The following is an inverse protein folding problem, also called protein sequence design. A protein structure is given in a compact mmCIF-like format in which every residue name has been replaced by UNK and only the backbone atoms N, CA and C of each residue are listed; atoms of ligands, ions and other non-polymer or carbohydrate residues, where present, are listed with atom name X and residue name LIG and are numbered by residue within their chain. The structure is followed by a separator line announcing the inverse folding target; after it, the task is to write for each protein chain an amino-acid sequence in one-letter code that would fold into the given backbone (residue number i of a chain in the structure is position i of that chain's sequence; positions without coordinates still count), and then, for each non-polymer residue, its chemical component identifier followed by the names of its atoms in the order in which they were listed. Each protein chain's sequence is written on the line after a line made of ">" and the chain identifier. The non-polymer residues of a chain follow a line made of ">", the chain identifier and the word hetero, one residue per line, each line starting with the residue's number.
data_IF_711607160196
#
_entry.id   IF_711607160196
#
_cell.length_a   1.000
_cell.length_b   1.000
_cell.length_c   1.000
_cell.angle_alpha   90.00
_cell.angle_beta   90.00
_cell.angle_gamma   90.00
#
_symmetry.space_group_name_H-M   'P 1'
#
loop_
_entity.id
_entity.type
_entity.pdbx_description
1 polymer ?
#
# COMPACT_ATOMS: atom_id res chain seq x y z
N UNK A 1 -14.97 -4.05 -2.36
CA UNK A 1 -14.08 -3.05 -3.50
C UNK A 1 -12.88 -3.00 -3.27
N UNK A 2 -12.10 -2.91 -3.98
CA UNK A 2 -10.35 -2.91 -3.60
C UNK A 2 -9.59 -1.48 -3.73
N UNK A 3 -8.70 -1.60 -2.93
CA UNK A 3 -7.89 -0.11 -2.47
C UNK A 3 -6.70 -0.77 -3.13
N UNK A 4 -5.91 -0.01 -4.22
CA UNK A 4 -4.46 -0.12 -4.82
C UNK A 4 -3.65 0.63 -4.23
N UNK A 5 -2.01 0.87 -3.57
CA UNK A 5 -1.66 1.57 -3.59
C UNK A 5 -0.24 1.49 -3.93
N UNK A 6 0.00 2.80 -4.98
CA UNK A 6 0.96 3.03 -5.19
C UNK A 6 2.13 3.87 -4.62
N UNK A 7 3.37 3.61 -5.03
CA UNK A 7 4.43 4.64 -4.36
C UNK A 7 4.76 5.34 -5.44
N UNK A 8 4.38 5.77 -6.80
CA UNK A 8 4.53 7.16 -7.38
C UNK A 8 2.97 7.20 -8.12
N UNK A 9 2.58 8.65 -8.71
CA UNK A 9 1.61 9.37 -9.09
C UNK A 9 1.61 8.72 -10.60
N UNK A 10 2.96 8.87 -10.96
CA UNK A 10 3.63 7.94 -12.91
C UNK A 10 3.40 6.54 -12.95
N UNK A 11 3.36 5.87 -11.64
CA UNK A 11 2.79 4.90 -11.61
C UNK A 11 1.45 3.76 -11.74
N UNK A 12 0.82 4.83 -10.77
CA UNK A 12 -0.54 4.82 -10.94
C UNK A 12 -1.36 5.71 -12.12
N UNK A 13 -1.08 6.76 -12.67
CA UNK A 13 -1.59 7.11 -14.55
C UNK A 13 -1.39 5.75 -15.18
N UNK A 14 0.27 5.53 -15.48
CA UNK A 14 0.27 4.22 -16.40
C UNK A 14 -0.78 2.85 -16.34
N UNK A 15 -0.78 2.52 -14.93
CA UNK A 15 -1.94 1.51 -14.74
C UNK A 15 -3.32 1.62 -14.97
N UNK A 16 -3.81 2.99 -14.33
CA UNK A 16 -5.18 3.25 -14.23
C UNK A 16 -5.94 3.24 -16.31
N UNK A 17 -4.50 4.01 -17.05
CA UNK A 17 -4.88 4.09 -18.13
C UNK A 17 -4.96 2.75 -18.99
N UNK A 18 -4.16 1.47 -18.47
CA UNK A 18 -4.41 0.01 -19.13
C UNK A 18 -5.78 -0.41 -18.49
N UNK A 19 -6.25 -0.72 -17.50
CA UNK A 19 -7.06 -1.19 -16.48
C UNK A 19 -8.53 -0.80 -16.35
N UNK A 20 -8.46 0.65 -16.68
CA UNK A 20 -9.53 1.56 -16.03
C UNK A 20 -10.86 1.59 -17.00
N UNK A 21 -11.01 0.89 -18.36
CA UNK A 21 -12.20 0.28 -19.31
C UNK A 21 -12.62 -0.84 -19.30
N UNK A 22 -11.53 -1.75 -18.51
CA UNK A 22 -11.56 -3.09 -18.25
C UNK A 22 -12.56 -3.42 -16.71
N UNK A 23 -12.70 -2.69 -15.51
CA UNK A 23 -12.84 -2.16 -14.45
C UNK A 23 -14.62 -1.64 -14.71
N UNK A 24 -14.16 -0.13 -15.89
CA UNK A 24 -15.73 0.37 -16.09
C UNK A 24 -16.82 -0.46 -16.51
N UNK A 25 -15.84 -1.61 -17.34
CA UNK A 25 -16.93 -2.24 -18.70
C UNK A 25 -17.47 -3.53 -17.55
N UNK A 26 -16.87 -3.64 -16.66
CA UNK A 26 -17.15 -4.92 -15.08
C UNK A 26 -18.73 -4.77 -14.60
N UNK A 27 -18.42 -3.00 -14.64
CA UNK A 27 -19.55 -1.95 -13.64
C UNK A 27 -19.24 -1.66 -12.53
N UNK A 28 -17.92 -1.90 -12.55
CA UNK A 28 -17.30 -1.59 -10.97
C UNK A 28 -16.87 -0.04 -11.37
N UNK A 29 -17.22 0.90 -10.02
CA UNK A 29 -16.50 2.44 -10.31
C UNK A 29 -15.33 2.83 -10.24
N UNK A 30 -14.45 3.40 -11.04
CA UNK A 30 -12.86 3.55 -11.17
C UNK A 30 -12.85 4.79 -10.42
N UNK A 31 -11.98 4.80 -9.14
CA UNK A 31 -11.48 6.10 -8.38
C UNK A 31 -10.38 6.22 -8.48
N UNK A 32 -9.72 7.17 -8.91
CA UNK A 32 -8.28 7.71 -9.06
C UNK A 32 -7.91 8.93 -8.09
N UNK A 33 -6.42 8.95 -7.24
CA UNK A 33 -6.00 10.08 -6.86
C UNK A 33 -5.42 10.58 -7.77
N UNK A 34 -5.54 11.85 -7.97
CA UNK A 34 -4.84 12.75 -9.18
C UNK A 34 -5.19 14.05 -8.52
N UNK A 35 -4.96 14.84 -9.39
CA UNK A 35 -4.62 16.23 -9.18
C UNK A 35 -6.11 17.27 -8.75
N UNK A 36 -7.10 16.17 -9.80
CA UNK A 36 -8.64 16.83 -9.91
C UNK A 36 -9.56 16.69 -8.49
N UNK A 37 -9.49 15.35 -7.71
CA UNK A 37 -10.39 15.29 -6.59
C UNK A 37 -9.44 14.94 -5.20
N UNK A 38 -10.08 15.23 -4.29
CA UNK A 38 -9.37 15.59 -3.00
C UNK A 38 -9.32 14.31 -2.61
N UNK A 39 -8.09 13.45 -1.78
CA UNK A 39 -8.55 12.51 -0.57
C UNK A 39 -9.73 12.06 -0.05
N UNK A 40 -10.15 12.85 0.63
CA UNK A 40 -11.46 13.03 1.30
C UNK A 40 -12.57 12.46 0.61
N UNK A 41 -12.35 13.23 -0.40
CA UNK A 41 -13.81 12.98 -1.49
C UNK A 41 -13.55 11.68 -2.06
N UNK A 42 -12.61 11.03 -2.62
CA UNK A 42 -12.01 10.25 -2.95
C UNK A 42 -12.78 8.55 -2.13
N UNK A 43 -12.51 9.42 -0.60
CA UNK A 43 -12.39 7.89 0.24
C UNK A 43 -14.16 7.99 0.44
N UNK A 44 -14.88 9.14 0.29
CA UNK A 44 -16.32 9.03 0.67
C UNK A 44 -16.75 8.10 -0.85
N UNK A 45 -16.62 8.51 -1.93
CA UNK A 45 -16.81 8.00 -2.93
C UNK A 45 -16.77 6.29 -2.50
N UNK A 46 -15.13 6.00 -2.56
CA UNK A 46 -15.26 4.32 -2.32
C UNK A 46 -15.74 3.47 -0.79
N UNK A 47 -16.07 4.45 0.06
CA UNK A 47 -17.31 4.36 0.85
C UNK A 47 -18.18 3.80 0.87
N UNK A 48 -18.89 4.58 0.05
CA UNK A 48 -20.65 4.56 -0.67
C UNK A 48 -20.66 3.04 -1.71
N UNK A 49 -19.60 3.05 -2.47
CA UNK A 49 -19.56 1.97 -3.46
C UNK A 49 -18.78 0.84 -3.33
N UNK A 50 -19.77 -0.54 -2.71
CA UNK A 50 -18.91 -1.59 -2.70
C UNK A 50 -17.87 -2.32 -3.68
N UNK A 51 -18.44 -2.11 -4.44
CA UNK A 51 -18.02 -2.56 -5.94
C UNK A 51 -16.66 -1.26 -6.59
N UNK A 52 -16.57 -0.12 -5.70
CA UNK A 52 -15.57 0.87 -6.42
C UNK A 52 -14.12 -0.13 -6.10
N UNK A 53 -12.86 0.45 -7.05
CA UNK A 53 -11.87 0.02 -7.40
C UNK A 53 -11.22 1.54 -7.23
N UNK A 54 -10.64 1.58 -5.94
CA UNK A 54 -9.82 3.12 -5.48
C UNK A 54 -8.36 2.46 -6.05
N UNK A 55 -7.43 3.82 -6.60
CA UNK A 55 -6.16 3.65 -7.26
C UNK A 55 -5.90 4.95 -6.26
N UNK A 56 -5.18 4.78 -4.86
CA UNK A 56 -4.27 5.97 -4.16
C UNK A 56 -2.79 5.48 -4.18
N UNK A 57 -1.74 6.74 -4.06
CA UNK A 57 -0.53 7.16 -3.92
C UNK A 57 -0.30 7.28 -2.23
N UNK A 58 1.24 7.13 -2.30
CA UNK A 58 1.78 7.17 -1.06
C UNK A 58 0.93 7.75 0.18
N UNK A 59 0.57 9.11 -0.16
CA UNK A 59 -0.32 10.11 0.94
C UNK A 59 -1.52 8.82 1.42
N UNK A 60 -2.03 8.33 0.81
CA UNK A 60 -2.95 7.30 1.33
C UNK A 60 -2.67 5.91 2.54
N UNK A 61 -1.02 6.07 2.63
CA UNK A 61 -0.33 5.46 3.84
C UNK A 61 -0.71 6.03 4.98
N UNK A 62 -0.81 7.69 4.94
CA UNK A 62 -0.77 8.18 6.26
C UNK A 62 -2.27 8.99 6.51
N UNK A 63 -2.80 8.78 7.13
CA UNK A 63 -3.66 9.34 8.18
C UNK A 63 -5.28 8.66 7.29
N UNK A 64 -5.26 7.83 6.41
CA UNK A 64 -6.68 7.17 5.25
C UNK A 64 -7.47 6.52 6.20
N UNK A 65 -8.18 6.56 7.11
CA UNK A 65 -9.25 5.85 7.78
C UNK A 65 -10.42 5.42 7.30
N UNK A 66 -10.05 4.17 6.45
CA UNK A 66 -11.35 3.33 5.56
C UNK A 66 -11.82 2.51 6.82
N UNK A 67 -13.29 2.86 7.27
CA UNK A 67 -14.21 2.47 7.95
C UNK A 67 -15.76 1.87 7.37
N UNK A 68 -15.79 0.43 7.59
CA UNK A 68 -16.80 0.28 6.65
C UNK A 68 -16.46 -1.21 6.41
N UNK A 69 -17.32 -2.27 5.63
CA UNK A 69 -17.45 -3.64 4.97
C UNK A 69 -16.68 -3.26 3.46
N UNK A 70 -16.71 -1.99 3.06
CA UNK A 70 -16.49 -2.25 2.24
C UNK A 70 -14.80 -2.32 1.28
N UNK A 71 -13.98 -1.97 2.42
CA UNK A 71 -12.72 -2.73 1.98
C UNK A 71 -12.38 -4.51 2.61
N UNK A 72 -12.67 -4.92 1.06
CA UNK A 72 -12.20 -6.00 1.23
C UNK A 72 -10.75 -6.72 0.77
N UNK A 73 -10.14 -5.70 -0.24
CA UNK A 73 -9.05 -6.16 -1.03
C UNK A 73 -8.06 -4.98 -0.88
N UNK A 74 -7.03 -5.26 -0.54
CA UNK A 74 -6.08 -4.30 -0.45
C UNK A 74 -4.94 -4.78 -1.70
N UNK A 75 -4.51 -4.27 -2.25
CA UNK A 75 -3.35 -4.56 -3.42
C UNK A 75 -2.14 -3.17 -3.15
N UNK A 76 -1.17 -4.06 -2.90
CA UNK A 76 0.58 -3.09 -2.25
C UNK A 76 1.15 -3.73 -3.19
N UNK A 77 1.14 -2.46 -4.46
CA UNK A 77 2.07 -2.46 -5.59
C UNK A 77 3.58 -2.64 -5.51
N UNK A 78 3.97 -2.00 -4.16
CA UNK A 78 5.21 -1.84 -3.79
C UNK A 78 5.47 -1.38 -2.26
N UNK A 79 6.46 -2.31 -1.31
CA UNK A 79 7.04 -1.97 -0.05
C UNK A 79 6.86 -0.22 -0.03
N UNK A 80 6.87 0.30 1.03
CA UNK A 80 6.24 1.55 1.19
C UNK A 80 7.40 2.33 1.87
N UNK A 81 8.29 1.95 1.06
CA UNK A 81 9.57 3.16 1.15
C UNK A 81 9.43 4.69 1.04
N UNK A 82 10.61 5.30 1.52
CA UNK A 82 10.44 6.85 1.46
C UNK A 82 11.19 6.85 -0.16
N UNK A 83 10.86 7.99 -1.06
CA UNK A 83 11.92 8.22 -1.78
C UNK A 83 12.61 9.18 -1.56
N UNK A 84 14.20 8.49 -1.80
CA UNK A 84 15.29 8.85 -1.33
C UNK A 84 15.95 10.43 -1.69
N UNK A 85 16.03 10.74 -2.80
CA UNK A 85 15.64 11.99 -3.13
C UNK A 85 14.92 13.41 -2.56
N UNK A 86 14.04 13.22 -1.80
CA UNK A 86 13.34 14.34 -1.23
C UNK A 86 14.66 15.15 0.07
N UNK A 87 14.77 16.33 -0.21
CA UNK A 87 15.75 16.71 0.86
C UNK A 87 15.66 16.86 2.33
N UNK A 88 14.18 16.57 2.65
CA UNK A 88 14.02 15.67 4.23
C UNK A 88 14.97 14.61 4.68
N UNK A 89 14.87 13.53 3.74
CA UNK A 89 14.98 12.69 3.73
C UNK A 89 16.73 12.52 3.84
N UNK A 90 16.93 12.96 2.46
CA UNK A 90 18.61 12.98 2.39
C UNK A 90 19.59 13.59 3.82
N UNK A 91 18.80 14.39 4.22
CA UNK A 91 19.33 14.74 5.39
C UNK A 91 19.34 14.11 6.65
N UNK A 92 18.26 13.32 6.70
CA UNK A 92 18.25 12.55 7.32
C UNK A 92 19.24 11.14 7.26
N UNK A 93 19.29 11.17 6.11
CA UNK A 93 20.49 9.76 5.91
C UNK A 93 21.94 10.32 5.83
N UNK A 94 21.34 11.45 5.67
CA UNK A 94 23.45 12.38 6.01
C UNK A 94 23.50 12.06 7.53
N UNK A 95 23.16 12.35 8.22
CA UNK A 95 22.90 12.64 9.69
C UNK A 95 23.59 11.26 10.28
N UNK A 96 22.72 10.38 9.74
CA UNK A 96 23.02 8.80 10.11
C UNK A 96 24.59 8.33 9.65
N UNK A 97 24.78 8.61 8.35
CA UNK A 97 26.31 8.30 7.63
C UNK A 97 27.21 9.05 8.78
N UNK A 98 26.83 10.33 8.86
CA UNK A 98 28.02 11.09 9.69
C UNK A 98 28.03 10.11 11.18
N UNK A 99 27.28 9.40 11.72
CA UNK A 99 27.61 9.10 12.56
C UNK A 99 27.99 7.48 12.81
N UNK A 100 28.52 6.92 11.67
CA UNK A 100 28.88 5.75 10.80
C UNK A 100 28.47 4.64 11.14
N UNK A 101 26.69 5.38 10.96
CA UNK A 101 25.52 3.82 10.87
C UNK A 101 25.03 3.49 9.29
N UNK A 102 23.86 2.61 9.13
CA UNK A 102 23.72 2.33 7.90
C UNK A 102 22.22 2.58 8.16
N UNK A 103 21.95 4.28 7.03
CA UNK A 103 20.59 4.60 7.44
C UNK A 103 19.45 3.91 6.82
N UNK A 104 19.39 3.09 6.08
CA UNK A 104 18.50 1.95 5.59
C UNK A 104 18.14 1.22 6.44
N UNK A 105 19.02 0.14 7.40
CA UNK A 105 18.51 -0.16 8.77
C UNK A 105 17.86 0.43 9.86
N UNK A 106 18.50 2.21 10.02
CA UNK A 106 18.23 2.85 11.16
C UNK A 106 17.03 3.98 10.52
N UNK A 107 16.71 4.42 9.78
CA UNK A 107 15.56 4.46 9.41
C UNK A 107 14.76 4.36 8.06
N UNK A 108 15.52 3.88 7.38
CA UNK A 108 14.15 3.99 6.36
C UNK A 108 13.66 2.56 6.48
N UNK A 109 13.95 1.44 7.08
CA UNK A 109 13.61 0.08 7.45
C UNK A 109 12.15 0.12 8.13
N UNK A 110 12.66 0.94 9.44
CA UNK A 110 12.00 1.09 10.43
C UNK A 110 10.58 2.13 10.24
N UNK A 111 10.81 3.07 9.40
CA UNK A 111 10.02 3.86 8.70
C UNK A 111 9.00 3.24 8.09
N UNK A 112 9.21 2.38 7.21
CA UNK A 112 8.75 1.57 6.21
C UNK A 112 7.64 0.41 6.90
N UNK A 113 8.21 -0.18 7.61
CA UNK A 113 7.76 -1.52 8.49
C UNK A 113 6.42 -0.89 9.31
N UNK A 114 7.05 0.56 9.88
CA UNK A 114 5.41 1.52 10.89
C UNK A 114 4.27 1.97 9.40
N UNK A 115 4.80 2.19 8.33
CA UNK A 115 3.81 2.69 7.44
C UNK A 115 2.88 1.57 7.55
N UNK A 116 3.88 0.50 6.42
CA UNK A 116 3.46 -0.97 6.55
C UNK A 116 2.37 -1.28 7.72
N UNK A 117 2.80 -1.15 8.65
CA UNK A 117 1.41 -1.92 9.97
C UNK A 117 0.51 -0.92 10.21
N UNK A 118 0.22 -0.08 9.48
CA UNK A 118 -0.67 1.16 9.61
C UNK A 118 -1.92 0.96 8.51
N UNK A 119 -0.91 1.04 7.28
CA UNK A 119 -1.63 0.92 6.02
C UNK A 119 -2.75 -1.19 6.61
N UNK A 120 -1.86 -1.88 6.92
CA UNK A 120 -2.72 -3.09 7.18
C UNK A 120 -3.74 -3.07 8.71
N UNK A 121 -3.24 -2.59 9.19
CA UNK A 121 -3.98 -2.24 10.53
C UNK A 121 -5.78 -1.25 10.46
N UNK A 122 -5.64 -0.68 9.33
CA UNK A 122 -6.49 0.02 8.35
C UNK A 122 -7.62 -1.35 7.52
N UNK A 123 -7.08 -2.12 7.07
CA UNK A 123 -7.95 -3.54 7.06
C UNK A 123 -8.48 -4.05 7.56
N UNK A 124 -7.62 -4.75 8.82
CA UNK A 124 -7.46 -5.50 9.64
C UNK A 124 -8.64 -5.07 10.55
N UNK A 125 -9.50 -4.87 10.84
CA UNK A 125 -9.97 -3.92 12.36
C UNK A 125 -11.00 -4.33 13.20
N UNK A 126 -11.67 -6.01 12.71
CA UNK A 126 -12.29 -6.39 13.71
C UNK A 126 -11.91 -8.28 13.05
N UNK A 127 -12.26 -9.29 14.52
CA UNK A 127 -11.97 -10.34 14.14
C UNK A 127 -13.29 -11.01 13.30
N UNK A 128 -14.26 -9.74 12.81
CA UNK A 128 -15.36 -10.64 11.83
C UNK A 128 -15.31 -9.63 10.02
N UNK A 129 -14.24 -9.25 10.48
CA UNK A 129 -13.89 -8.58 9.29
C UNK A 129 -13.01 -9.81 8.43
N UNK A 130 -13.29 -9.78 7.13
CA UNK A 130 -12.78 -11.06 5.90
C UNK A 130 -12.20 -10.37 5.21
N UNK A 131 -11.23 -10.59 4.33
CA UNK A 131 -10.76 -9.32 3.33
C UNK A 131 -8.92 -10.57 3.14
N UNK A 132 -8.23 -9.58 1.76
CA UNK A 132 -6.98 -10.01 1.85
C UNK A 132 -5.95 -8.72 1.35
N UNK A 133 -5.02 -9.35 1.66
CA UNK A 133 -3.91 -8.13 1.27
C UNK A 133 -2.87 -8.94 0.43
N UNK A 134 -2.73 -8.80 -1.21
CA UNK A 134 -2.15 -8.67 -1.93
C UNK A 134 -0.89 -8.03 -1.89
N UNK A 135 0.48 -8.55 -1.41
CA UNK A 135 1.49 -7.66 -2.06
C UNK A 135 2.46 -8.02 -3.42
N UNK A 136 2.14 -7.29 -4.33
CA UNK A 136 2.99 -7.17 -5.76
C UNK A 136 4.45 -7.05 -5.99
N UNK A 137 5.12 -7.08 -4.46
CA UNK A 137 6.44 -6.73 -4.01
C UNK A 137 7.13 -7.93 -4.00
N UNK A 138 8.13 -8.73 -4.47
CA UNK A 138 8.99 -10.17 -4.55
C UNK A 138 9.91 -9.69 -3.19
N UNK A 139 10.11 -8.56 -2.94
CA UNK A 139 11.29 -8.30 -2.13
C UNK A 139 10.57 -8.32 -0.81
N UNK A 140 9.32 -8.73 -0.11
CA UNK A 140 9.13 -9.27 0.87
C UNK A 140 9.03 -10.83 1.35
N UNK A 141 9.56 -11.58 0.25
CA UNK A 141 9.98 -12.94 0.54
C UNK A 141 11.67 -12.76 0.12
N UNK A 142 11.84 -12.61 -0.94
CA UNK A 142 13.66 -12.23 -1.47
C UNK A 142 14.47 -11.79 -0.47
N UNK A 143 14.21 -10.83 0.21
CA UNK A 143 14.88 -9.98 0.70
C UNK A 143 15.39 -10.05 2.44
N UNK A 144 16.23 -10.35 2.85
CA UNK A 144 16.49 -10.68 4.23
C UNK A 144 15.57 -9.55 5.26
N UNK A 145 14.99 -8.29 4.81
CA UNK A 145 14.62 -7.00 5.59
C UNK A 145 13.40 -7.61 5.51
N UNK A 146 12.60 -8.82 4.49
CA UNK A 146 11.00 -9.07 4.36
C UNK A 146 10.25 -9.63 5.43
N UNK A 147 11.12 -10.24 6.66
CA UNK A 147 10.87 -10.86 7.13
C UNK A 147 10.20 -9.38 8.61
N UNK A 148 10.30 -8.98 8.49
CA UNK A 148 10.47 -7.30 9.20
C UNK A 148 8.99 -6.64 8.64
N UNK A 149 8.43 -7.26 7.50
CA UNK A 149 7.29 -6.93 7.10
C UNK A 149 6.19 -7.69 7.09
N UNK A 150 6.52 -8.85 7.17
CA UNK A 150 5.61 -10.12 7.58
C UNK A 150 5.26 -10.19 8.99
N UNK A 151 6.54 -9.92 10.06
CA UNK A 151 6.14 -9.84 11.32
C UNK A 151 5.25 -8.52 11.54
N UNK A 152 5.50 -7.32 10.94
CA UNK A 152 4.50 -6.32 11.20
C UNK A 152 2.94 -6.84 11.08
N UNK A 153 2.72 -7.57 10.20
CA UNK A 153 0.90 -8.49 10.00
C UNK A 153 0.90 -8.51 11.57
N UNK A 154 -0.67 -8.51 11.62
CA UNK A 154 -1.71 -8.84 12.68
C UNK A 154 -1.44 -10.53 13.22
N UNK A 155 -1.80 -10.75 14.23
CA UNK A 155 -1.76 -12.66 14.53
C UNK A 155 -2.89 -13.68 13.75
N UNK A 156 -2.57 -14.19 13.34
CA UNK A 156 -3.28 -15.25 12.65
C UNK A 156 -3.46 -14.76 11.39
N UNK A 157 -2.98 -13.73 10.77
CA UNK A 157 -2.95 -13.95 9.34
C UNK A 157 -1.89 -15.02 8.82
N UNK A 158 -2.98 -15.79 8.08
CA UNK A 158 -1.91 -17.12 6.88
C UNK A 158 -1.33 -16.00 6.11
N UNK A 159 -0.25 -16.76 5.58
CA UNK A 159 0.75 -15.94 4.71
C UNK A 159 1.11 -16.52 3.08
N UNK A 160 0.63 -16.63 2.18
CA UNK A 160 0.34 -17.56 0.79
C UNK A 160 1.31 -16.87 0.03
N UNK A 161 2.44 -17.72 -0.54
CA UNK A 161 3.40 -17.34 -1.17
C UNK A 161 2.78 -17.69 -2.62
N UNK A 162 2.27 -16.53 -3.21
CA UNK A 162 1.76 -16.84 -4.57
C UNK A 162 2.88 -17.60 -5.55
N UNK A 163 3.59 -17.35 -5.44
CA UNK A 163 5.21 -17.34 -6.83
C UNK A 163 5.24 -18.38 -6.86
N UNK A 164 5.05 -19.41 -5.55
CA UNK A 164 5.41 -20.55 -5.46
C UNK A 164 4.65 -21.82 -6.05
N UNK A 165 2.95 -20.91 -6.15
CA UNK A 165 1.95 -22.11 -6.98
C UNK A 165 2.07 -21.66 -8.30
N UNK A 166 2.30 -23.36 -9.36
CA UNK A 166 2.30 -22.90 -10.44
C UNK A 166 1.14 -21.89 -11.13
N UNK A 167 0.84 -21.16 -11.38
CA UNK A 167 -0.42 -20.32 -11.37
C UNK A 167 -0.55 -19.77 -12.99
N UNK A 168 -0.25 -20.90 -14.12
CA UNK A 168 -0.23 -20.20 -15.47
C UNK A 168 -1.38 -21.20 -16.26
#
# INVERSE_FOLDING_TARGET
>A
GAFVLFTSYRLLEQVANLVRDEIEGKGMTFLEHGSQVTRTTLLEQFREDERAVLFGTSSFWQGVDVRGHNLRNVIITRLPFDVPDRPLVEARQEKIKEAGENPFMQDQLPRAVIRFRQGIGRLIRSSDDKGDVSILDSRVVRKFYGSAFLAALPEGVEVVDLATEDCF
#
